data_IF_886295938191
#
_entry.id   IF_886295938191
#
_cell.length_a   1.000
_cell.length_b   1.000
_cell.length_c   1.000
_cell.angle_alpha   90.00
_cell.angle_beta   90.00
_cell.angle_gamma   90.00
#
_symmetry.space_group_name_H-M   'P 1'
#
loop_
_entity.id
_entity.type
_entity.pdbx_description
1 polymer ?
#
# COMPACT_ATOMS: atom_id res chain seq x y z
N UNK A 1 45.95 -8.38 0.65
CA UNK A 1 45.00 -7.71 -0.31
C UNK A 1 43.75 -8.96 -1.24
N UNK A 2 44.00 -10.38 -0.87
CA UNK A 2 43.62 -11.12 -1.54
C UNK A 2 42.49 -10.98 -0.03
N UNK A 3 42.50 -11.29 1.07
CA UNK A 3 41.64 -11.01 2.22
C UNK A 3 40.72 -9.95 2.35
N UNK A 4 41.47 -8.55 1.79
CA UNK A 4 40.32 -7.58 1.97
C UNK A 4 39.23 -7.76 0.31
N UNK A 5 39.98 -8.29 -0.21
CA UNK A 5 38.76 -8.25 -1.43
C UNK A 5 37.65 -9.40 -1.12
N UNK A 6 38.04 -10.57 -0.52
CA UNK A 6 37.03 -11.87 0.14
C UNK A 6 36.24 -11.23 1.11
N UNK A 7 36.74 -10.19 1.87
CA UNK A 7 35.74 -9.12 2.91
C UNK A 7 34.92 -8.53 2.23
N UNK A 8 35.53 -7.79 1.21
CA UNK A 8 34.64 -6.93 0.54
C UNK A 8 33.34 -7.62 -0.34
N UNK A 9 33.76 -8.84 -0.90
CA UNK A 9 32.69 -9.69 -2.15
C UNK A 9 31.69 -10.00 -0.73
N UNK A 10 32.34 -10.81 0.55
CA UNK A 10 31.25 -11.14 1.49
C UNK A 10 30.55 -10.11 2.13
N UNK A 11 30.40 -8.89 2.18
CA UNK A 11 29.74 -7.93 2.50
C UNK A 11 28.83 -7.32 1.26
N UNK A 12 28.97 -7.79 0.30
CA UNK A 12 28.22 -7.33 -0.74
C UNK A 12 27.74 -8.51 -0.65
N UNK A 13 27.42 -9.60 -0.60
CA UNK A 13 26.56 -10.86 -0.65
C UNK A 13 25.16 -10.41 0.40
N UNK A 14 25.81 -10.75 1.33
CA UNK A 14 24.86 -10.11 2.77
C UNK A 14 24.03 -8.48 2.62
N UNK A 15 24.62 -7.54 1.95
CA UNK A 15 23.53 -6.69 1.05
C UNK A 15 22.46 -6.62 0.50
N UNK A 16 23.08 -7.87 -0.97
CA UNK A 16 21.96 -8.09 -1.46
C UNK A 16 20.96 -8.44 -0.81
N UNK A 17 20.98 -9.86 0.24
CA UNK A 17 20.21 -10.58 0.64
C UNK A 17 19.14 -9.99 1.83
N UNK A 18 19.84 -8.87 2.11
CA UNK A 18 19.08 -7.72 3.22
C UNK A 18 18.32 -7.15 2.40
N UNK A 19 18.81 -6.59 1.29
CA UNK A 19 18.01 -5.41 0.69
C UNK A 19 16.73 -6.13 -0.49
N UNK A 20 16.96 -7.51 -0.95
CA UNK A 20 15.78 -8.55 -1.18
C UNK A 20 14.54 -8.36 -0.02
N UNK A 21 14.94 -9.10 1.05
CA UNK A 21 13.84 -9.04 1.93
C UNK A 21 13.02 -8.16 2.41
N UNK A 22 13.97 -6.63 2.40
CA UNK A 22 13.25 -5.67 2.82
C UNK A 22 12.14 -5.13 1.79
N UNK A 23 13.24 -5.32 0.15
CA UNK A 23 11.87 -4.84 -0.88
C UNK A 23 10.32 -5.67 -0.92
N UNK A 24 10.73 -6.83 -0.44
CA UNK A 24 9.29 -7.89 -0.65
C UNK A 24 8.66 -7.42 0.75
N UNK A 25 9.02 -7.02 2.17
CA UNK A 25 8.58 -7.06 3.33
C UNK A 25 7.90 -5.19 2.64
N UNK A 26 8.12 -4.49 2.43
CA UNK A 26 8.06 -3.04 2.05
C UNK A 26 6.56 -3.60 0.79
N UNK A 27 7.17 -3.97 -0.12
CA UNK A 27 5.93 -4.76 -0.99
C UNK A 27 4.43 -5.11 -0.60
N UNK A 28 4.51 -6.01 0.21
CA UNK A 28 3.91 -7.03 1.20
C UNK A 28 3.01 -5.89 2.15
N UNK A 29 3.60 -5.10 2.52
CA UNK A 29 3.16 -4.14 3.72
C UNK A 29 2.41 -3.10 3.11
N UNK A 30 3.05 -2.09 1.65
CA UNK A 30 2.16 -1.74 0.51
C UNK A 30 1.08 -2.14 0.22
N UNK A 31 0.96 -3.58 0.01
CA UNK A 31 -0.07 -4.37 -0.46
C UNK A 31 -1.38 -4.12 0.78
N UNK A 32 -0.90 -4.61 2.06
CA UNK A 32 -1.63 -4.82 2.75
C UNK A 32 -2.41 -3.55 3.61
N UNK A 33 -1.46 -2.59 3.80
CA UNK A 33 -1.75 -1.01 4.49
C UNK A 33 -3.00 -0.30 2.74
N UNK A 34 -2.45 -0.91 1.88
CA UNK A 34 -3.81 -0.56 0.53
C UNK A 34 -5.19 -1.14 1.04
N UNK A 35 -5.05 -2.38 1.20
CA UNK A 35 -6.26 -3.28 1.06
C UNK A 35 -7.30 -3.00 2.27
N UNK A 36 -6.85 -2.19 3.46
CA UNK A 36 -7.46 -2.44 4.82
C UNK A 36 -7.54 -0.55 4.56
N UNK A 37 -7.27 -0.09 3.81
CA UNK A 37 -7.25 1.47 4.41
C UNK A 37 -8.41 1.66 2.51
N UNK A 38 -8.52 0.86 1.96
CA UNK A 38 -8.98 1.31 0.41
C UNK A 38 -10.33 1.58 0.58
N UNK A 39 -11.18 0.69 1.55
CA UNK A 39 -12.55 0.78 1.79
C UNK A 39 -13.24 2.06 2.95
N UNK A 40 -11.97 2.71 3.76
CA UNK A 40 -12.21 3.69 4.49
C UNK A 40 -11.79 4.99 3.34
N UNK A 41 -11.32 4.85 2.44
CA UNK A 41 -10.83 6.21 1.13
C UNK A 41 -11.75 6.17 0.38
N UNK A 42 -12.58 4.80 0.07
CA UNK A 42 -13.83 4.73 -0.84
C UNK A 42 -15.12 5.16 -0.03
N UNK A 43 -15.07 4.91 1.30
CA UNK A 43 -16.54 5.89 2.05
C UNK A 43 -16.41 7.13 2.19
N UNK A 44 -15.17 7.48 2.12
CA UNK A 44 -14.89 8.84 2.49
C UNK A 44 -15.15 10.02 1.59
N UNK A 45 -14.70 9.38 0.36
CA UNK A 45 -14.84 10.13 -1.19
C UNK A 45 -15.94 9.42 -1.58
N UNK A 46 -16.91 9.02 -1.65
CA UNK A 46 -17.96 8.72 -1.71
C UNK A 46 -19.01 9.87 -0.83
N UNK A 47 -18.83 10.26 0.67
CA UNK A 47 -19.07 11.04 1.72
C UNK A 47 -19.24 12.46 0.82
N UNK A 48 -17.93 12.48 0.43
CA UNK A 48 -17.57 13.89 0.41
C UNK A 48 -18.05 14.06 -1.23
N UNK A 49 -18.24 13.37 -1.99
CA UNK A 49 -18.77 13.63 -3.43
C UNK A 49 -20.25 13.99 -3.83
N UNK A 50 -20.93 13.44 -2.31
CA UNK A 50 -22.36 13.70 -1.99
C UNK A 50 -22.72 14.91 -2.01
N UNK A 51 -23.03 15.44 -3.36
CA UNK A 51 -23.53 17.50 -3.12
C UNK A 51 -24.71 17.68 -2.12
N UNK A 52 -25.29 16.54 -2.47
CA UNK A 52 -26.67 16.72 -1.45
C UNK A 52 -26.81 16.27 -0.30
N UNK A 53 -26.93 16.95 0.82
CA UNK A 53 -26.80 16.04 2.30
C UNK A 53 -27.97 15.06 2.43
N UNK A 54 -28.46 13.91 1.53
CA UNK A 54 -29.79 13.28 1.58
C UNK A 54 -29.05 11.78 2.85
N UNK A 55 -29.83 12.67 4.08
CA UNK A 55 -30.59 11.53 4.79
C UNK A 55 -30.30 10.34 5.38
N UNK A 56 -28.58 10.11 5.36
CA UNK A 56 -28.13 8.80 5.74
C UNK A 56 -26.92 9.00 6.34
N UNK A 57 -26.85 10.13 7.23
CA UNK A 57 -25.53 10.15 8.09
C UNK A 57 -24.40 9.86 8.62
N UNK A 58 -24.21 8.80 8.36
CA UNK A 58 -23.08 7.81 8.92
C UNK A 58 -22.50 6.98 7.79
N UNK A 59 -20.73 7.07 8.33
CA UNK A 59 -20.29 6.53 7.43
C UNK A 59 -20.57 4.76 7.24
N UNK A 60 -21.04 3.89 8.21
CA UNK A 60 -21.31 3.02 8.29
C UNK A 60 -22.63 2.68 7.27
N UNK A 61 -23.43 3.92 7.50
CA UNK A 61 -25.24 3.22 6.68
C UNK A 61 -24.92 3.83 5.07
N UNK A 62 -23.17 4.54 5.08
CA UNK A 62 -23.08 4.73 3.37
C UNK A 62 -22.29 3.18 2.92
N UNK A 63 -21.72 2.77 3.81
CA UNK A 63 -21.02 1.62 3.54
C UNK A 63 -21.61 0.63 3.36
N UNK A 64 -22.89 0.56 4.06
CA UNK A 64 -23.98 -0.40 4.00
C UNK A 64 -24.80 -0.29 2.91
N UNK A 65 -25.34 0.99 2.30
CA UNK A 65 -25.67 1.24 0.69
C UNK A 65 -24.61 0.30 -0.27
N UNK A 66 -23.27 0.84 0.38
CA UNK A 66 -22.45 0.86 -1.22
C UNK A 66 -22.46 -0.91 -1.27
N UNK A 67 -22.22 -1.82 -0.27
CA UNK A 67 -22.25 -3.32 -0.39
C UNK A 67 -23.91 -3.33 -0.59
N UNK A 68 -24.81 -3.35 -0.73
CA UNK A 68 -25.87 -3.72 -0.90
C UNK A 68 -26.38 -3.16 -2.63
N UNK A 69 -26.00 -2.14 -2.96
CA UNK A 69 -25.86 -1.64 -4.44
C UNK A 69 -25.14 -2.35 -5.01
N UNK A 70 -23.41 -1.92 -4.68
CA UNK A 70 -22.32 -2.49 -5.64
C UNK A 70 -22.15 -3.83 -5.17
N UNK A 71 -22.48 -4.34 -4.23
CA UNK A 71 -21.50 -5.27 -3.40
C UNK A 71 -19.91 -4.94 -3.09
N UNK A 72 -19.39 -6.65 -2.77
CA UNK A 72 -18.28 -5.82 -1.97
C UNK A 72 -16.95 -6.03 -3.52
N UNK A 73 -17.44 -5.98 -4.53
CA UNK A 73 -16.41 -5.53 -5.89
C UNK A 73 -16.72 -3.62 -6.02
N UNK A 74 -17.74 -3.36 -5.09
CA UNK A 74 -17.68 -2.04 -5.76
C UNK A 74 -16.94 -1.02 -4.91
N UNK A 75 -16.72 -1.82 -3.52
CA UNK A 75 -15.24 -1.16 -2.42
C UNK A 75 -13.77 -0.77 -3.15
N UNK A 76 -13.86 -1.98 -4.42
CA UNK A 76 -12.65 -1.78 -4.60
C UNK A 76 -12.42 -1.75 -6.38
N UNK A 77 -13.50 -1.04 -6.99
CA UNK A 77 -13.49 -0.58 -8.22
C UNK A 77 -12.63 0.64 -8.26
N UNK A 78 -11.23 0.43 -8.70
CA UNK A 78 -10.63 1.94 -8.54
C UNK A 78 -9.40 1.12 -7.59
N UNK A 79 -9.08 0.80 -6.92
CA UNK A 79 -8.31 0.09 -6.09
C UNK A 79 -6.63 -0.28 -6.88
N UNK A 80 -6.28 -0.49 -8.31
CA UNK A 80 -5.29 -0.49 -8.93
C UNK A 80 -4.58 0.46 -8.69
N UNK A 81 -4.72 1.84 -9.40
CA UNK A 81 -3.93 2.76 -9.11
C UNK A 81 -3.29 2.99 -8.00
N UNK A 82 -4.12 3.17 -6.30
CA UNK A 82 -3.72 3.39 -5.21
C UNK A 82 -2.69 2.25 -4.68
N UNK A 83 -2.65 0.82 -5.57
CA UNK A 83 -2.30 -0.52 -4.83
C UNK A 83 -0.87 0.09 -5.47
N UNK A 84 -0.81 0.09 -6.49
CA UNK A 84 0.44 0.16 -7.39
C UNK A 84 1.11 1.47 -6.57
N UNK A 85 0.55 2.38 -6.76
CA UNK A 85 1.60 3.22 -5.76
C UNK A 85 1.73 3.48 -4.81
N UNK A 86 1.10 2.67 -3.74
CA UNK A 86 1.59 2.24 -2.70
C UNK A 86 2.66 1.50 -3.01
N UNK A 87 2.79 0.57 -3.34
CA UNK A 87 3.82 -0.63 -3.63
C UNK A 87 5.02 0.36 -3.90
N UNK A 88 4.99 1.02 -4.97
CA UNK A 88 5.98 2.06 -5.31
C UNK A 88 6.96 3.03 -4.16
N UNK A 89 5.78 3.76 -4.09
CA UNK A 89 6.54 4.79 -3.03
C UNK A 89 6.74 3.99 -1.86
N UNK A 90 6.69 3.33 -1.30
CA UNK A 90 7.23 2.15 -0.13
C UNK A 90 8.66 1.45 -0.44
N UNK A 91 8.54 0.80 -1.33
CA UNK A 91 9.71 0.38 -2.14
C UNK A 91 10.71 1.33 -2.03
N UNK A 92 10.20 2.59 -3.04
CA UNK A 92 11.29 3.56 -3.26
C UNK A 92 12.12 4.52 -1.54
N UNK A 93 10.75 4.38 -0.52
CA UNK A 93 11.37 4.86 0.43
C UNK A 93 12.45 3.86 1.42
N UNK A 94 12.11 2.90 1.27
CA UNK A 94 12.71 1.69 1.76
C UNK A 94 14.24 1.64 1.31
N UNK A 95 14.59 2.04 -0.25
CA UNK A 95 15.80 2.01 -0.75
C UNK A 95 16.52 3.38 -0.39
N UNK A 96 16.10 4.24 -0.41
CA UNK A 96 16.33 5.74 -0.18
C UNK A 96 16.81 5.60 1.60
N UNK A 97 16.09 5.17 2.67
CA UNK A 97 16.53 4.69 3.68
C UNK A 97 17.85 3.99 4.23
N UNK A 98 17.95 2.48 3.00
CA UNK A 98 19.11 1.89 3.54
C UNK A 98 20.36 2.25 2.52
N UNK A 99 19.90 3.30 1.54
CA UNK A 99 21.09 3.89 0.71
C UNK A 99 21.65 4.92 1.87
N UNK A 100 21.63 5.38 2.51
CA UNK A 100 21.75 6.48 3.80
C UNK A 100 22.06 5.95 5.19
#
# INVERSE_FOLDING_TARGET
>A
RLILIMSHDHDRDVWHREAMFSLFSGIMYGATSTIVGHPFDTIKTKMQAQTEYINNAGPFTTLKNVVKHEGFKGLYRGVVPPFIGSMFYRSLQFSVFEAC
#
